data_IF_941800734881
#
_entry.id   IF_941800734881
#
_cell.length_a   1.000
_cell.length_b   1.000
_cell.length_c   1.000
_cell.angle_alpha   90.00
_cell.angle_beta   90.00
_cell.angle_gamma   90.00
#
_symmetry.space_group_name_H-M   'P 1'
#
loop_
_entity.id
_entity.type
_entity.pdbx_description
1 polymer ?
#
# COMPACT_ATOMS: atom_id res chain seq x y z
N UNK A 1 10.50 -26.38 20.43
CA UNK A 1 10.01 -26.44 18.96
C UNK A 1 9.34 -24.87 19.41
N UNK A 2 10.07 -23.96 18.43
CA UNK A 2 9.75 -22.44 18.15
C UNK A 2 8.17 -22.75 17.74
N UNK A 3 6.91 -22.60 18.35
CA UNK A 3 5.36 -22.06 17.52
C UNK A 3 5.83 -20.60 16.66
N UNK A 4 5.34 -20.75 15.46
CA UNK A 4 5.67 -19.55 14.67
C UNK A 4 4.06 -19.07 14.78
N UNK A 5 3.94 -17.59 14.86
CA UNK A 5 2.74 -16.50 15.60
C UNK A 5 1.92 -16.01 14.24
N UNK A 6 3.22 -15.93 13.24
CA UNK A 6 2.97 -15.78 11.74
C UNK A 6 3.53 -16.12 10.88
N UNK A 7 2.80 -17.03 9.87
CA UNK A 7 3.79 -17.51 8.82
C UNK A 7 4.07 -16.18 7.59
N UNK A 8 4.71 -16.54 6.36
CA UNK A 8 5.24 -15.60 5.67
C UNK A 8 3.72 -15.13 4.55
N UNK A 9 3.30 -16.32 4.20
CA UNK A 9 1.75 -16.51 3.73
C UNK A 9 0.53 -15.95 4.50
N UNK A 10 0.63 -16.36 5.85
CA UNK A 10 -0.28 -15.02 6.96
C UNK A 10 -0.13 -13.80 6.61
N UNK A 11 1.19 -13.02 6.72
CA UNK A 11 1.19 -11.69 6.73
C UNK A 11 1.36 -11.10 5.25
N UNK A 12 1.54 -12.20 4.16
CA UNK A 12 0.98 -11.77 3.00
C UNK A 12 -1.10 -11.44 2.45
N UNK A 13 -1.10 -12.55 3.10
CA UNK A 13 -2.85 -12.65 3.04
C UNK A 13 -3.68 -11.42 4.05
N UNK A 14 -2.77 -10.91 4.93
CA UNK A 14 -3.28 -9.62 6.14
C UNK A 14 -2.87 -8.29 5.44
N UNK A 15 -1.46 -8.50 4.33
CA UNK A 15 -1.53 -7.22 3.42
C UNK A 15 -2.31 -7.13 2.73
N UNK A 16 -2.52 -8.14 1.60
CA UNK A 16 -3.74 -8.54 0.49
C UNK A 16 -5.41 -7.94 1.42
N UNK A 17 -5.65 -8.28 2.38
CA UNK A 17 -6.89 -7.63 3.48
C UNK A 17 -6.67 -6.16 2.94
N UNK A 18 -5.63 -6.01 3.73
CA UNK A 18 -5.55 -4.41 3.92
C UNK A 18 -5.64 -3.58 2.19
N UNK A 19 -4.83 -3.99 1.59
CA UNK A 19 -5.20 -3.75 -0.24
C UNK A 19 -6.99 -3.63 -0.63
N UNK A 20 -7.31 -4.98 -0.52
CA UNK A 20 -8.92 -5.14 -0.48
C UNK A 20 -9.58 -3.62 -0.51
N UNK A 21 -9.74 -3.44 1.17
CA UNK A 21 -10.13 -2.36 1.96
C UNK A 21 -9.81 -0.89 1.47
N UNK A 22 -8.72 -0.79 1.21
CA UNK A 22 -8.26 0.42 0.39
C UNK A 22 -8.39 0.34 -0.78
N UNK A 23 -8.76 -0.12 -1.89
CA UNK A 23 -9.29 -0.36 -3.26
C UNK A 23 -10.97 -0.21 -2.75
N UNK A 24 -11.64 -0.63 -2.23
CA UNK A 24 -13.10 -0.39 -1.95
C UNK A 24 -13.60 1.22 -0.84
N UNK A 25 -12.19 1.42 -0.17
CA UNK A 25 -12.35 2.76 -0.05
C UNK A 25 -12.07 3.64 -1.48
N UNK A 26 -11.29 3.68 -1.92
CA UNK A 26 -10.96 4.39 -3.10
C UNK A 26 -12.41 4.60 -4.42
N UNK A 27 -12.80 2.97 -4.60
CA UNK A 27 -14.27 2.91 -5.32
C UNK A 27 -15.33 4.14 -5.00
N UNK A 28 -15.53 4.30 -3.24
CA UNK A 28 -16.30 4.96 -2.73
C UNK A 28 -15.90 6.30 -2.75
N UNK A 29 -15.20 6.87 -3.34
CA UNK A 29 -15.16 8.28 -3.55
C UNK A 29 -15.70 8.39 -5.43
N UNK A 30 -16.34 9.73 -5.40
CA UNK A 30 -16.38 10.52 -7.12
C UNK A 30 -14.93 10.26 -7.16
N UNK A 31 -15.24 10.73 -9.00
CA UNK A 31 -14.24 11.08 -9.11
C UNK A 31 -13.09 12.47 -8.51
N UNK A 32 -14.11 13.52 -8.70
CA UNK A 32 -13.99 14.64 -8.33
C UNK A 32 -13.10 14.52 -6.91
N UNK A 33 -13.96 13.81 -5.97
CA UNK A 33 -13.46 14.18 -4.52
C UNK A 33 -12.31 13.60 -4.47
N UNK A 34 -11.58 12.75 -5.33
CA UNK A 34 -10.70 11.65 -4.86
C UNK A 34 -9.65 12.39 -5.67
N UNK A 35 -10.05 13.66 -6.39
CA UNK A 35 -8.61 14.12 -7.47
C UNK A 35 -8.47 15.81 -6.22
N UNK A 36 -9.47 15.98 -5.75
CA UNK A 36 -9.70 17.48 -5.86
C UNK A 36 -10.03 17.83 -3.95
N UNK A 37 -10.93 16.82 -3.56
CA UNK A 37 -11.11 17.18 -2.09
C UNK A 37 -9.95 16.99 -0.85
N UNK A 38 -9.70 18.45 -0.43
CA UNK A 38 -9.11 18.05 0.40
C UNK A 38 -9.39 18.87 2.22
N UNK A 39 -8.60 18.65 3.40
CA UNK A 39 -9.57 19.16 4.82
C UNK A 39 -7.82 19.51 5.19
N UNK A 40 -7.72 20.75 5.72
CA UNK A 40 -6.67 21.31 6.96
C UNK A 40 -5.57 21.30 6.24
N UNK A 41 -5.30 21.62 4.67
CA UNK A 41 -4.21 21.66 4.27
C UNK A 41 -3.34 20.20 3.81
N UNK A 42 -4.22 19.13 4.01
CA UNK A 42 -3.79 18.20 3.84
C UNK A 42 -3.87 17.80 2.00
N UNK A 43 -3.34 16.76 1.79
CA UNK A 43 -3.30 16.15 -0.11
C UNK A 43 -4.31 15.53 -0.59
N UNK A 44 -4.76 15.85 -1.31
CA UNK A 44 -5.92 14.82 -1.93
C UNK A 44 -5.63 13.29 -1.65
N UNK A 45 -6.38 12.33 -2.02
CA UNK A 45 -6.21 10.87 -1.88
C UNK A 45 -6.04 10.72 -3.05
N UNK A 46 -6.16 10.82 -4.07
CA UNK A 46 -5.37 10.20 -5.19
C UNK A 46 -3.80 10.53 -5.24
N UNK A 47 -3.53 11.31 -4.38
CA UNK A 47 -1.77 11.74 -4.30
C UNK A 47 -1.10 10.46 -3.00
N UNK A 48 -2.09 10.23 -2.41
CA UNK A 48 -1.96 9.69 -1.23
C UNK A 48 -1.81 8.09 -1.99
N UNK A 49 -2.57 7.75 -2.71
CA UNK A 49 -3.28 6.72 -3.32
C UNK A 49 -1.47 6.31 -4.45
N UNK A 50 -0.78 7.26 -4.91
CA UNK A 50 -0.17 7.61 -5.91
C UNK A 50 1.42 7.03 -4.47
N UNK A 51 1.30 7.82 -3.43
CA UNK A 51 2.39 7.43 -2.75
C UNK A 51 2.44 5.58 -2.33
N UNK A 52 1.78 5.22 -1.85
CA UNK A 52 1.21 3.66 -1.65
C UNK A 52 1.73 2.68 -2.91
N UNK A 53 1.39 3.07 -4.15
CA UNK A 53 1.50 2.56 -5.59
C UNK A 53 2.87 2.66 -5.44
N UNK A 54 3.92 3.40 -5.49
CA UNK A 54 5.44 4.08 -5.61
C UNK A 54 5.98 3.41 -4.48
N UNK A 55 5.60 2.92 -3.44
CA UNK A 55 5.86 2.06 -2.20
C UNK A 55 6.24 0.64 -2.82
N UNK A 56 4.40 0.40 -2.66
CA UNK A 56 4.60 -1.62 -2.75
C UNK A 56 5.39 -1.95 -3.52
N UNK A 57 4.75 -2.26 -4.68
CA UNK A 57 5.34 -2.95 -6.30
C UNK A 57 7.19 -2.32 -5.87
N UNK A 58 7.27 -1.22 -6.61
CA UNK A 58 8.77 -1.09 -6.74
C UNK A 58 9.95 -1.48 -5.30
N UNK A 59 9.30 -1.31 -4.05
CA UNK A 59 10.03 -2.17 -2.96
C UNK A 59 10.17 -3.62 -3.17
N UNK A 60 9.25 -4.16 -3.56
CA UNK A 60 9.56 -5.85 -3.52
C UNK A 60 10.17 -6.00 -4.69
N UNK A 61 10.09 -5.35 -5.96
CA UNK A 61 11.04 -5.72 -7.16
C UNK A 61 12.42 -5.40 -6.76
N UNK A 62 13.14 -4.38 -6.00
CA UNK A 62 14.24 -3.47 -5.64
C UNK A 62 14.97 -4.37 -4.62
N UNK A 63 14.04 -5.08 -3.87
CA UNK A 63 14.36 -6.50 -2.72
C UNK A 63 14.63 -7.83 -3.45
N UNK A 64 13.90 -7.89 -4.42
CA UNK A 64 13.84 -9.31 -5.11
C UNK A 64 15.03 -9.15 -6.01
N UNK A 65 15.39 -7.84 -6.64
CA UNK A 65 16.31 -7.88 -7.57
C UNK A 65 17.91 -7.45 -7.39
N UNK A 66 17.60 -7.06 -6.00
CA UNK A 66 19.16 -6.44 -5.76
C UNK A 66 19.77 -5.32 -6.42
N UNK A 67 18.35 -4.23 -6.61
CA UNK A 67 18.31 -3.24 -7.28
C UNK A 67 17.94 -2.10 -6.48
N UNK A 68 18.35 -1.32 -6.35
CA UNK A 68 18.26 0.37 -5.56
C UNK A 68 17.70 1.38 -6.29
N UNK A 69 16.27 1.56 -6.75
CA UNK A 69 15.70 2.36 -7.32
C UNK A 69 15.59 3.70 -6.51
N UNK A 70 15.48 5.33 -7.09
CA UNK A 70 15.19 6.10 -6.47
C UNK A 70 13.63 6.22 -5.89
N UNK A 71 12.92 6.52 -4.89
CA UNK A 71 11.54 6.99 -4.66
C UNK A 71 10.95 7.90 -6.05
N UNK A 72 10.26 7.57 -6.21
CA UNK A 72 8.92 8.72 -7.28
C UNK A 72 7.67 8.37 -6.88
N UNK A 73 7.01 9.02 -6.71
CA UNK A 73 5.63 9.02 -6.43
C UNK A 73 4.41 10.42 -7.01
N UNK A 74 5.13 10.23 -8.45
CA UNK A 74 4.72 10.90 -9.16
C UNK A 74 3.46 9.84 -9.30
N UNK A 75 2.06 10.50 -9.96
CA UNK A 75 0.64 9.84 -10.05
C UNK A 75 1.13 9.25 -11.67
N UNK A 76 0.70 8.23 -11.63
CA UNK A 76 0.85 7.25 -13.39
C UNK A 76 -0.32 7.44 -13.57
N UNK A 77 -1.32 7.68 -12.96
CA UNK A 77 -2.92 7.72 -13.03
C UNK A 77 -3.75 9.16 -13.45
N UNK A 78 -4.35 8.87 -13.79
CA UNK A 78 -5.25 10.49 -14.57
C UNK A 78 -6.99 10.22 -14.21
N UNK A 79 -7.03 9.05 -13.71
CA UNK A 79 -9.01 8.53 -13.78
C UNK A 79 -8.69 8.04 -12.73
N UNK A 80 -10.04 7.68 -11.55
CA UNK A 80 -10.31 6.74 -10.68
C UNK A 80 -10.13 4.95 -11.68
N UNK A 81 -10.65 5.13 -12.24
CA UNK A 81 -10.31 4.04 -13.38
C UNK A 81 -9.05 3.25 -13.77
N UNK A 82 -8.00 4.49 -14.63
CA UNK A 82 -6.73 4.05 -13.99
C UNK A 82 -6.25 3.68 -12.92
N UNK A 83 -6.34 4.93 -11.72
CA UNK A 83 -6.11 3.79 -10.35
C UNK A 83 -6.43 2.72 -9.74
N UNK A 84 -7.49 2.13 -9.93
CA UNK A 84 -8.19 1.01 -9.51
C UNK A 84 -7.57 -0.22 -10.37
N UNK A 85 -7.27 -0.08 -11.76
CA UNK A 85 -6.51 -0.81 -12.90
C UNK A 85 -5.28 -0.93 -12.44
N UNK A 86 -4.73 0.19 -12.07
CA UNK A 86 -3.37 0.08 -11.55
C UNK A 86 -3.02 -0.83 -9.86
N UNK A 87 -3.82 -0.47 -9.06
CA UNK A 87 -4.20 -1.10 -7.86
C UNK A 87 -4.44 -2.51 -7.91
N UNK A 88 -5.09 -3.26 -9.02
CA UNK A 88 -5.77 -4.44 -9.36
C UNK A 88 -3.85 -5.39 -9.74
N UNK A 89 -3.60 -4.65 -10.64
CA UNK A 89 -2.16 -5.28 -11.84
C UNK A 89 -1.42 -5.15 -10.28
N UNK A 90 -1.47 -4.38 -9.47
CA UNK A 90 0.24 -4.18 -8.61
C UNK A 90 -0.30 -4.97 -7.39
N UNK A 91 -1.44 -6.07 -6.70
CA UNK A 91 -2.13 -6.48 -6.48
C UNK A 91 -1.48 -8.25 -6.94
N UNK A 92 -1.80 -8.52 -7.68
CA UNK A 92 -0.90 -9.52 -9.23
C UNK A 92 0.37 -9.88 -8.80
N UNK A 93 1.20 -8.62 -8.98
CA UNK A 93 2.65 -7.99 -8.69
C UNK A 93 2.98 -8.48 -7.17
N UNK A 94 2.65 -7.94 -5.96
CA UNK A 94 2.93 -8.07 -4.62
C UNK A 94 2.54 -9.69 -4.77
N UNK A 95 1.75 -10.49 -4.90
CA UNK A 95 1.02 -12.00 -5.13
C UNK A 95 2.65 -12.95 -5.66
N UNK A 96 3.25 -12.36 -6.77
CA UNK A 96 4.14 -12.72 -7.46
C UNK A 96 5.40 -12.85 -7.52
N UNK A 97 5.84 -11.77 -6.36
CA UNK A 97 6.79 -11.14 -5.98
C UNK A 97 7.01 -11.36 -4.47
N UNK A 98 6.72 -11.33 -3.56
CA UNK A 98 6.24 -11.60 -2.07
C UNK A 98 6.46 -12.74 -1.73
N UNK A 99 6.44 -14.04 -2.44
CA UNK A 99 6.59 -15.15 -2.27
C UNK A 99 8.32 -15.50 -2.57
N UNK A 100 8.66 -15.07 -3.73
CA UNK A 100 9.94 -14.91 -3.79
C UNK A 100 10.80 -14.72 -2.84
N UNK A 101 11.02 -14.15 -2.04
CA UNK A 101 11.97 -13.71 -0.33
C UNK A 101 11.29 -15.00 0.33
N UNK A 102 12.49 -15.84 1.01
CA UNK A 102 12.88 -16.76 1.88
C UNK A 102 12.52 -15.95 3.15
N UNK A 103 12.38 -17.04 4.00
CA UNK A 103 11.80 -16.39 5.66
C UNK A 103 13.14 -15.80 6.46
N UNK A 104 14.37 -16.01 5.85
CA UNK A 104 15.32 -15.67 6.28
C UNK A 104 15.39 -14.25 6.16
N UNK A 105 15.85 -14.14 4.77
CA UNK A 105 15.84 -12.92 4.31
C UNK A 105 15.12 -11.49 4.79
N UNK A 106 13.88 -11.96 5.31
CA UNK A 106 13.11 -10.85 6.40
C UNK A 106 13.84 -10.34 7.32
N UNK A 107 14.98 -11.13 7.71
CA UNK A 107 15.93 -10.36 8.77
C UNK A 107 16.79 -10.00 8.43
N UNK A 108 17.71 -9.90 7.06
CA UNK A 108 18.45 -9.16 6.38
C UNK A 108 17.96 -7.57 5.97
N UNK A 109 19.00 -6.78 6.66
CA UNK A 109 18.94 -5.50 5.95
C UNK A 109 19.21 -5.50 4.66
N UNK A 110 18.38 -4.08 4.26
CA UNK A 110 18.30 -3.77 2.52
C UNK A 110 17.91 -2.15 2.81
N UNK A 111 18.90 -1.44 1.94
CA UNK A 111 18.52 0.18 1.91
C UNK A 111 17.48 -0.19 0.64
N UNK A 112 16.35 0.95 0.71
CA UNK A 112 15.27 1.21 -0.11
C UNK A 112 15.38 2.20 -0.19
N UNK A 113 14.88 3.14 -1.65
CA UNK A 113 15.30 4.42 -2.19
C UNK A 113 16.51 5.17 -1.80
N UNK A 114 17.44 4.04 -1.47
CA UNK A 114 19.02 4.99 -1.38
C UNK A 114 19.46 5.91 -0.48
N UNK A 115 18.07 5.58 0.85
CA UNK A 115 18.37 6.30 2.08
C UNK A 115 17.66 5.08 3.52
N UNK A 116 16.77 4.13 3.22
CA UNK A 116 16.27 3.74 4.38
C UNK A 116 16.81 2.56 4.86
N UNK A 117 17.86 2.13 5.48
CA UNK A 117 18.76 0.86 5.69
C UNK A 117 18.12 0.52 6.92
N UNK A 118 16.86 -0.43 6.90
CA UNK A 118 15.97 -1.54 7.70
C UNK A 118 16.13 -2.73 7.55
N UNK A 119 15.58 -3.50 8.35
CA UNK A 119 15.01 -5.02 7.78
C UNK A 119 14.06 -5.34 6.79
N UNK A 120 13.63 -6.32 5.98
CA UNK A 120 13.25 -6.78 4.93
C UNK A 120 11.54 -6.58 5.95
N UNK A 121 11.50 -7.49 7.03
CA UNK A 121 10.48 -7.19 7.33
C UNK A 121 9.55 -5.77 8.16
N UNK A 122 10.68 -4.88 8.41
CA UNK A 122 10.27 -3.75 8.84
C UNK A 122 9.97 -2.84 7.83
N UNK A 123 10.29 -2.72 6.78
CA UNK A 123 9.87 -2.34 5.54
C UNK A 123 8.74 -2.55 5.10
N UNK A 124 8.27 -3.94 5.40
CA UNK A 124 6.85 -4.47 4.89
C UNK A 124 5.68 -3.80 5.74
N UNK A 125 6.34 -4.00 7.14
CA UNK A 125 5.49 -3.48 8.37
C UNK A 125 5.28 -1.85 7.87
N UNK A 126 6.23 -0.90 7.38
CA UNK A 126 6.03 0.26 7.10
C UNK A 126 4.77 0.17 5.84
N UNK A 127 5.28 -0.58 4.49
CA UNK A 127 4.00 -0.33 3.74
C UNK A 127 2.80 -0.93 4.19
N UNK A 128 2.46 -1.91 5.34
CA UNK A 128 1.10 -1.83 5.35
C UNK A 128 0.73 -0.60 6.35
N UNK A 129 1.19 -0.11 7.54
CA UNK A 129 1.33 0.94 7.99
C UNK A 129 0.79 2.20 7.38
N UNK A 130 1.76 2.72 6.44
CA UNK A 130 1.43 3.73 5.31
C UNK A 130 0.42 3.64 4.93
N UNK A 131 -0.24 2.48 4.51
CA UNK A 131 -1.45 2.19 3.62
C UNK A 131 -2.92 2.31 4.76
N UNK A 132 -2.87 1.76 5.87
CA UNK A 132 -3.45 1.78 7.17
C UNK A 132 -3.93 3.16 7.40
N UNK A 133 -2.85 3.90 7.28
CA UNK A 133 -2.54 5.76 8.13
C UNK A 133 -2.89 6.81 7.00
N UNK A 134 -3.09 6.19 5.73
CA UNK A 134 -3.38 6.92 4.39
C UNK A 134 -5.02 6.93 4.43
N UNK A 135 -5.33 5.53 4.49
CA UNK A 135 -6.61 4.95 4.45
C UNK A 135 -7.48 5.53 5.45
N UNK A 136 -6.88 5.78 6.60
CA UNK A 136 -7.74 6.28 8.01
C UNK A 136 -7.84 7.82 7.89
N UNK A 137 -6.73 8.72 6.97
CA UNK A 137 -7.26 9.62 6.72
C UNK A 137 -8.71 10.09 5.19
N UNK A 138 -8.45 9.23 4.58
CA UNK A 138 -9.50 9.27 3.27
C UNK A 138 -11.11 8.58 4.08
N UNK A 139 -11.07 7.94 5.24
CA UNK A 139 -12.36 7.63 6.12
C UNK A 139 -13.01 9.00 6.72
N UNK A 140 -11.84 9.96 7.23
CA UNK A 140 -12.06 11.37 7.53
C UNK A 140 -12.76 11.77 6.34
N UNK A 141 -12.64 11.83 4.85
CA UNK A 141 -12.47 12.63 3.97
C UNK A 141 -14.25 12.10 3.54
N UNK A 142 -14.20 10.69 3.60
CA UNK A 142 -15.73 9.85 2.74
C UNK A 142 -16.82 10.96 3.98
N UNK A 143 -16.29 11.01 5.15
CA UNK A 143 -17.59 11.06 6.45
C UNK A 143 -17.48 12.78 5.92
N UNK A 144 -16.80 13.39 5.75
CA UNK A 144 -16.56 14.76 5.35
C UNK A 144 -17.46 15.45 4.13
N UNK A 145 -17.42 14.70 3.27
CA UNK A 145 -18.46 14.56 2.00
C UNK A 145 -19.67 14.09 2.47
N UNK A 146 -19.93 13.43 3.38
CA UNK A 146 -21.74 12.78 4.03
C UNK A 146 -21.37 10.84 2.97
N UNK A 147 -20.48 10.27 2.59
CA UNK A 147 -20.43 9.02 2.55
C UNK A 147 -19.90 8.14 3.26
N UNK A 148 -20.88 7.27 3.90
CA UNK A 148 -20.23 5.98 4.49
C UNK A 148 -18.85 5.36 3.90
N UNK A 149 -17.80 5.60 4.93
CA UNK A 149 -17.05 4.68 4.21
C UNK A 149 -17.24 2.80 4.23
N UNK A 150 -16.45 1.94 3.56
CA UNK A 150 -16.42 0.36 4.20
C UNK A 150 -16.13 0.31 5.24
N UNK A 151 -16.64 -0.54 6.01
CA UNK A 151 -16.54 -1.19 7.37
C UNK A 151 -15.08 -1.44 7.55
N UNK A 152 -14.31 -1.07 8.81
CA UNK A 152 -12.84 -1.08 8.81
C UNK A 152 -12.26 -2.80 8.72
N UNK A 153 -13.55 -3.67 9.37
CA UNK A 153 -12.95 -5.07 9.62
C UNK A 153 -13.05 -5.99 8.61
N UNK A 154 -13.74 -5.21 7.41
CA UNK A 154 -13.76 -6.36 6.04
C UNK A 154 -11.96 -6.55 5.37
N UNK A 155 -11.25 -6.45 6.30
CA UNK A 155 -9.91 -6.75 6.00
C UNK A 155 -9.64 -8.16 6.13
N UNK A 156 -10.79 -9.37 6.69
CA UNK A 156 -10.83 -10.52 6.75
C UNK A 156 -12.01 -11.33 5.86
#
# INVERSE_FOLDING_TARGET
MNTVIISKEQLLQYWQGQRNLTRRVIEAFSEDDLFNFTIGGMRPFSMMCAELIAIAVPSLKSITSNQITKFDEKPTFTSKAALLKQWDEDTVQINALFPLLTEAQFQNNFVLFGEHDLKIQQHVFYFIDNEIHHRGQAYVYLRALGIEPPHFWETF
#
